data_IF_097061526766
#
_entry.id   IF_097061526766
#
_cell.length_a   1.000
_cell.length_b   1.000
_cell.length_c   1.000
_cell.angle_alpha   90.00
_cell.angle_beta   90.00
_cell.angle_gamma   90.00
#
_symmetry.space_group_name_H-M   'P 1'
#
loop_
_entity.id
_entity.type
_entity.pdbx_description
1 polymer ?
#
# COMPACT_ATOMS: atom_id res chain seq x y z
N UNK A 1 -26.87 38.78 22.50
CA UNK A 1 -28.04 37.85 22.01
C UNK A 1 -27.81 37.10 20.66
N UNK A 2 -28.91 38.04 19.88
CA UNK A 2 -29.27 37.77 18.72
C UNK A 2 -27.93 37.60 17.79
N UNK A 3 -27.06 37.89 17.78
CA UNK A 3 -25.88 37.61 17.00
C UNK A 3 -25.30 36.45 17.41
N UNK A 4 -25.14 36.14 18.28
CA UNK A 4 -24.09 34.75 18.94
C UNK A 4 -25.48 33.31 18.42
N UNK A 5 -27.09 33.61 18.76
CA UNK A 5 -27.74 32.59 18.36
C UNK A 5 -27.81 32.77 16.65
N UNK A 6 -27.38 33.35 15.84
CA UNK A 6 -26.96 33.51 14.14
C UNK A 6 -26.05 32.77 14.14
N UNK A 7 -24.64 33.19 14.62
CA UNK A 7 -23.39 32.24 14.69
C UNK A 7 -23.60 30.91 14.87
N UNK A 8 -24.26 30.74 16.52
CA UNK A 8 -24.52 29.18 16.34
C UNK A 8 -25.23 28.41 15.07
N UNK A 9 -26.25 28.96 14.88
CA UNK A 9 -26.73 28.24 13.90
C UNK A 9 -26.17 28.24 12.15
N UNK A 10 -25.41 29.30 12.06
CA UNK A 10 -24.39 29.17 10.79
C UNK A 10 -23.37 27.98 11.13
N UNK A 11 -23.30 27.77 12.45
CA UNK A 11 -21.84 26.71 13.04
C UNK A 11 -22.26 25.25 12.76
N UNK A 12 -23.99 25.39 13.17
CA UNK A 12 -24.51 23.98 12.92
C UNK A 12 -24.67 23.40 11.84
N UNK A 13 -25.37 24.38 10.93
CA UNK A 13 -25.65 23.77 9.66
C UNK A 13 -24.39 23.54 8.62
N UNK A 14 -22.73 24.40 9.24
CA UNK A 14 -21.74 23.68 8.40
C UNK A 14 -21.33 22.71 8.60
N UNK A 15 -21.47 21.90 9.82
CA UNK A 15 -21.00 21.13 10.53
C UNK A 15 -22.54 19.76 9.64
N UNK A 16 -23.58 19.99 9.58
CA UNK A 16 -24.42 19.00 9.23
C UNK A 16 -24.19 18.98 7.61
N UNK A 17 -23.86 20.00 6.94
CA UNK A 17 -23.59 19.84 5.85
C UNK A 17 -22.20 19.36 5.17
N UNK A 18 -21.05 19.14 6.11
CA UNK A 18 -19.62 18.55 5.85
C UNK A 18 -20.50 16.83 6.60
N UNK A 19 -20.64 16.69 7.55
CA UNK A 19 -21.19 15.23 7.58
C UNK A 19 -21.69 14.52 6.44
N UNK A 20 -23.17 15.09 5.78
CA UNK A 20 -23.29 14.88 4.33
C UNK A 20 -22.76 14.79 3.86
N UNK A 21 -21.20 15.68 3.11
CA UNK A 21 -20.85 15.27 2.01
C UNK A 21 -19.61 14.70 2.46
N UNK A 22 -19.38 14.07 3.57
CA UNK A 22 -17.93 13.15 3.67
C UNK A 22 -18.92 11.81 3.20
N UNK A 23 -19.20 11.40 2.12
CA UNK A 23 -18.95 9.60 1.14
C UNK A 23 -17.49 9.15 1.61
N UNK A 24 -17.80 8.00 2.06
CA UNK A 24 -16.47 7.24 2.43
C UNK A 24 -16.27 7.07 1.16
N UNK A 25 -14.96 7.17 1.21
CA UNK A 25 -14.28 7.06 -0.09
C UNK A 25 -14.17 5.18 -0.18
N UNK A 26 -14.43 5.27 -1.21
CA UNK A 26 -14.12 3.66 -1.78
C UNK A 26 -12.83 3.48 -2.28
N UNK A 27 -12.21 2.86 -1.58
CA UNK A 27 -10.68 2.57 -1.66
C UNK A 27 -11.28 0.97 -2.41
N UNK A 28 -11.36 1.30 -4.38
CA UNK A 28 -11.43 0.06 -4.84
C UNK A 28 -9.84 -0.51 -5.08
N UNK A 29 -9.62 -1.60 -4.15
CA UNK A 29 -8.43 -2.37 -4.46
C UNK A 29 -8.41 -2.71 -6.17
N UNK A 30 -7.78 -2.38 -6.78
CA UNK A 30 -7.27 -2.93 -8.20
C UNK A 30 -6.74 -4.11 -8.38
N UNK A 31 -7.41 -5.24 -8.49
CA UNK A 31 -6.86 -6.33 -8.81
C UNK A 31 -5.68 -6.59 -10.02
N UNK A 32 -4.70 -5.40 -10.61
CA UNK A 32 -3.61 -5.05 -11.35
C UNK A 32 -2.88 -5.85 -10.56
N UNK A 33 -1.87 -6.72 -11.25
CA UNK A 33 -0.61 -7.04 -10.37
C UNK A 33 0.21 -6.00 -10.71
N UNK A 34 0.98 -5.65 -9.67
CA UNK A 34 2.35 -4.52 -9.37
C UNK A 34 3.29 -5.34 -9.49
N UNK A 35 4.59 -4.88 -10.10
CA UNK A 35 5.92 -5.30 -10.37
C UNK A 35 6.67 -4.43 -9.71
N UNK A 36 8.04 -4.98 -8.93
CA UNK A 36 8.64 -4.48 -8.01
C UNK A 36 10.23 -5.20 -7.72
N UNK A 37 11.08 -4.28 -7.59
CA UNK A 37 12.40 -5.07 -7.30
C UNK A 37 12.33 -5.54 -5.92
N UNK A 38 13.34 -6.93 -5.49
CA UNK A 38 12.92 -7.57 -4.30
C UNK A 38 14.38 -8.53 -4.10
N UNK A 39 14.46 -8.90 -3.26
CA UNK A 39 15.34 -10.00 -3.09
C UNK A 39 14.91 -11.38 -3.45
N UNK A 40 15.50 -12.02 -4.07
CA UNK A 40 14.92 -13.31 -4.30
C UNK A 40 14.32 -13.92 -3.40
N UNK A 41 15.06 -14.51 -2.42
CA UNK A 41 14.27 -14.87 -1.03
C UNK A 41 14.69 -13.94 0.48
N UNK A 42 14.85 -14.60 2.03
CA UNK A 42 14.80 -14.15 2.84
C UNK A 42 16.21 -14.36 2.90
N UNK A 43 17.37 -13.44 2.99
CA UNK A 43 18.99 -13.78 3.15
C UNK A 43 19.45 -13.78 2.26
N UNK A 44 18.51 -13.56 1.01
CA UNK A 44 19.53 -13.29 -0.50
C UNK A 44 19.99 -11.96 -0.96
N UNK A 45 21.08 -12.02 -1.17
CA UNK A 45 21.73 -10.64 -1.51
C UNK A 45 21.28 -10.47 -3.29
N UNK A 46 20.74 -11.29 -4.14
CA UNK A 46 20.38 -10.88 -5.18
C UNK A 46 18.91 -10.50 -5.54
N UNK A 47 19.11 -9.34 -6.37
CA UNK A 47 17.72 -8.23 -6.24
C UNK A 47 17.13 -8.68 -7.59
N UNK A 48 16.10 -9.15 -7.73
CA UNK A 48 14.83 -9.44 -8.86
C UNK A 48 13.73 -9.09 -9.03
N UNK A 49 13.52 -8.75 -10.29
CA UNK A 49 12.02 -8.12 -10.57
C UNK A 49 10.94 -9.56 -9.56
N UNK A 50 10.25 -8.61 -9.35
CA UNK A 50 8.80 -9.78 -8.51
C UNK A 50 7.58 -9.17 -9.10
N UNK A 51 6.72 -10.08 -9.65
CA UNK A 51 5.09 -9.75 -9.71
C UNK A 51 4.34 -10.20 -8.49
N UNK A 52 3.88 -9.28 -8.31
CA UNK A 52 2.55 -9.06 -7.07
C UNK A 52 1.19 -8.77 -7.39
N UNK A 53 0.70 -9.93 -6.70
CA UNK A 53 -0.90 -9.86 -7.44
C UNK A 53 -1.59 -10.24 -6.08
N UNK A 54 -2.15 -9.08 -5.31
CA UNK A 54 -3.51 -8.87 -4.60
C UNK A 54 -4.81 -9.63 -4.71
N UNK A 55 -5.45 -10.75 -4.09
CA UNK A 55 -6.68 -10.71 -4.22
C UNK A 55 -7.30 -10.70 -3.24
N UNK A 56 -8.74 -9.78 -3.65
CA UNK A 56 -9.34 -9.55 -1.92
C UNK A 56 -10.14 -11.13 -1.70
N UNK A 57 -9.71 -11.78 -0.51
CA UNK A 57 -10.72 -13.02 -0.59
C UNK A 57 -12.12 -12.10 0.00
N UNK A 58 -13.33 -12.48 -0.62
CA UNK A 58 -14.02 -13.22 0.28
C UNK A 58 -14.06 -13.10 2.18
N UNK A 59 -14.09 -12.40 2.44
CA UNK A 59 -13.88 -12.35 3.95
C UNK A 59 -14.86 -11.55 4.84
N UNK A 60 -16.06 -11.85 5.47
CA UNK A 60 -16.58 -11.40 6.11
C UNK A 60 -16.18 -11.09 8.03
N UNK A 61 -15.44 -10.01 7.70
CA UNK A 61 -15.75 -9.81 9.06
C UNK A 61 -16.48 -9.51 10.32
N UNK A 62 -15.61 -10.22 11.71
CA UNK A 62 -16.43 -9.99 12.89
C UNK A 62 -16.94 -8.57 12.86
N UNK A 63 -18.25 -8.85 13.58
CA UNK A 63 -19.02 -7.47 14.03
C UNK A 63 -18.29 -6.70 14.96
N UNK A 64 -17.39 -7.22 15.41
CA UNK A 64 -16.73 -6.05 16.38
C UNK A 64 -15.46 -5.75 15.25
N UNK A 65 -15.26 -5.67 14.20
CA UNK A 65 -13.91 -5.17 13.56
C UNK A 65 -14.64 -3.47 12.94
N UNK A 66 -14.59 -2.43 14.39
CA UNK A 66 -14.42 -1.52 13.88
C UNK A 66 -13.81 -0.51 12.43
N UNK A 67 -12.86 -1.49 11.90
CA UNK A 67 -12.32 -1.06 10.64
C UNK A 67 -12.62 -1.88 9.05
N UNK A 68 -12.99 -1.40 8.53
CA UNK A 68 -12.97 -1.93 7.21
C UNK A 68 -11.91 -2.80 7.00
N UNK A 69 -11.02 -3.81 7.21
CA UNK A 69 -10.50 -4.96 7.15
C UNK A 69 -10.82 -5.49 5.95
N UNK A 70 -10.36 -5.79 4.73
CA UNK A 70 -10.39 -7.02 4.28
C UNK A 70 -9.04 -7.94 3.98
N UNK A 71 -9.06 -9.53 4.22
CA UNK A 71 -8.61 -10.46 4.25
C UNK A 71 -7.84 -10.53 2.55
N UNK A 72 -6.82 -10.25 2.13
CA UNK A 72 -5.82 -10.22 0.88
C UNK A 72 -5.16 -11.31 0.66
N UNK A 73 -5.40 -12.25 -0.39
CA UNK A 73 -4.29 -13.10 -0.87
C UNK A 73 -3.13 -12.58 -1.89
N UNK A 74 -1.82 -12.82 -1.42
CA UNK A 74 -0.99 -12.24 -2.50
C UNK A 74 -0.19 -13.27 -3.23
N UNK A 75 0.09 -13.72 -4.03
CA UNK A 75 0.25 -14.30 -4.90
C UNK A 75 1.75 -13.67 -5.66
N UNK A 76 3.09 -14.09 -5.64
CA UNK A 76 4.61 -13.39 -5.75
C UNK A 76 4.87 -14.51 -6.84
N UNK A 77 5.65 -14.02 -7.98
CA UNK A 77 6.45 -14.17 -9.15
C UNK A 77 7.78 -14.05 -9.40
N UNK A 78 8.74 -14.45 -9.50
CA UNK A 78 9.84 -13.84 -9.68
C UNK A 78 9.88 -13.40 -11.81
N UNK A 79 9.98 -12.78 -11.74
CA UNK A 79 9.53 -12.05 -13.36
C UNK A 79 10.83 -11.59 -14.34
N UNK A 80 10.85 -11.37 -15.37
CA UNK A 80 11.67 -10.47 -16.07
C UNK A 80 12.17 -9.12 -15.69
N UNK A 81 13.25 -8.69 -15.55
CA UNK A 81 14.17 -7.58 -14.95
C UNK A 81 13.06 -6.34 -16.19
N UNK A 82 13.00 -6.53 -17.43
CA UNK A 82 12.42 -5.78 -18.30
C UNK A 82 10.72 -5.06 -17.26
N UNK A 83 10.24 -5.69 -16.85
CA UNK A 83 8.59 -5.60 -16.19
C UNK A 83 9.32 -4.40 -14.83
N UNK A 84 10.28 -4.28 -14.45
CA UNK A 84 10.60 -3.27 -13.37
C UNK A 84 11.19 -2.17 -13.75
N UNK A 85 11.94 -2.26 -15.34
CA UNK A 85 12.89 -1.97 -16.31
C UNK A 85 12.37 -0.06 -15.86
N UNK A 86 11.52 -0.05 -15.82
CA UNK A 86 10.97 2.11 -15.48
C UNK A 86 11.10 2.06 -13.68
N UNK A 87 11.62 1.13 -13.39
CA UNK A 87 11.06 1.57 -11.52
C UNK A 87 13.11 1.05 -11.12
N UNK A 88 13.06 2.21 -10.51
CA UNK A 88 14.66 2.42 -9.55
C UNK A 88 15.07 1.00 -8.38
N UNK A 89 15.77 0.58 -9.44
CA UNK A 89 16.39 -0.81 -8.75
C UNK A 89 17.60 -0.36 -7.33
N UNK A 90 17.10 -1.06 -5.91
CA UNK A 90 17.97 -1.15 -5.05
C UNK A 90 18.89 -1.46 -5.21
N UNK A 91 20.07 -0.73 -4.63
CA UNK A 91 21.31 -1.13 -4.81
C UNK A 91 22.31 -1.47 -3.12
N UNK A 92 21.92 -2.55 -3.79
CA UNK A 92 23.02 -3.54 -2.74
C UNK A 92 24.09 -3.17 -2.01
N UNK A 93 24.44 -2.89 -1.40
CA UNK A 93 25.63 -2.45 -0.58
C UNK A 93 26.81 -3.90 -0.43
N UNK A 94 27.04 -4.12 -1.55
CA UNK A 94 28.07 -5.34 -1.88
C UNK A 94 29.36 -4.50 -0.78
N UNK A 95 29.33 -5.50 0.14
CA UNK A 95 30.71 -5.37 1.29
C UNK A 95 31.28 -6.54 0.42
N UNK A 96 32.23 -5.63 -1.01
CA UNK A 96 32.81 -6.44 -1.49
C UNK A 96 34.55 -6.18 -0.26
N UNK A 97 34.19 -7.22 0.81
CA UNK A 97 35.34 -8.03 1.22
C UNK A 97 36.71 -8.10 0.12
N UNK A 98 38.09 -7.47 0.43
CA UNK A 98 39.13 -7.35 -0.49
C UNK A 98 39.78 -8.87 0.11
N UNK A 99 38.97 -9.76 -0.03
CA UNK A 99 39.85 -11.04 -0.44
C UNK A 99 40.68 -11.48 -1.10
N UNK A 100 41.92 -11.38 -1.06
CA UNK A 100 42.91 -12.48 -1.84
C UNK A 100 43.58 -11.37 -3.18
N UNK A 101 44.16 -10.77 -2.93
CA UNK A 101 45.59 -10.49 -3.80
C UNK A 101 46.81 -11.17 -3.22
N UNK A 102 46.95 -12.39 -3.40
CA UNK A 102 47.53 -13.44 -3.01
C UNK A 102 48.10 -14.74 -4.31
N UNK A 103 48.45 -14.04 -4.89
CA UNK A 103 49.83 -14.76 -5.58
C UNK A 103 50.42 -13.46 -6.89
#
# INVERSE_FOLDING_TARGET
MQRIVIIALVVVELVLLSLLTLKPAEAKLSDSPMYTWGFASVGSNKVVCKKLAFHPEKWTPPASANQGTVKLHSTTAIVNDSYCANLAKPVVASNQSPENRGQ
#
